data_IF_394318856326
#
_entry.id   IF_394318856326
#
_cell.length_a   1.000
_cell.length_b   1.000
_cell.length_c   1.000
_cell.angle_alpha   90.00
_cell.angle_beta   90.00
_cell.angle_gamma   90.00
#
_symmetry.space_group_name_H-M   'P 1'
#
loop_
_entity.id
_entity.type
_entity.pdbx_description
1 polymer ?
#
# COMPACT_ATOMS: atom_id res chain seq x y z
N UNK A 1 18.86 3.10 23.88
CA UNK A 1 19.47 4.06 24.54
C UNK A 1 20.11 5.16 23.05
N UNK A 2 20.03 6.49 22.82
CA UNK A 2 20.73 6.87 22.06
C UNK A 2 22.35 6.98 22.33
N UNK A 3 23.06 6.68 21.06
CA UNK A 3 24.57 6.55 21.28
C UNK A 3 25.31 8.23 21.26
N UNK A 4 24.99 8.82 20.80
CA UNK A 4 25.16 10.33 21.37
C UNK A 4 25.21 10.91 22.50
N UNK A 5 23.63 10.88 23.27
CA UNK A 5 23.58 11.02 24.72
C UNK A 5 24.56 10.36 25.66
N UNK A 6 24.33 8.60 25.38
CA UNK A 6 25.77 8.27 26.49
C UNK A 6 27.08 8.71 26.25
N UNK A 7 27.39 8.61 24.65
CA UNK A 7 28.81 9.30 24.45
C UNK A 7 28.86 10.66 25.34
N UNK A 8 28.13 11.40 24.86
CA UNK A 8 28.17 12.66 26.07
C UNK A 8 28.63 12.76 27.27
N UNK A 9 27.88 11.57 28.03
CA UNK A 9 27.97 11.44 29.12
C UNK A 9 29.35 11.12 29.46
N UNK A 10 29.97 9.62 29.13
CA UNK A 10 31.11 9.12 29.23
C UNK A 10 32.18 10.40 29.37
N UNK A 11 31.72 11.36 27.93
CA UNK A 11 33.19 12.33 27.85
C UNK A 11 33.02 13.15 29.04
N UNK A 12 32.05 13.91 29.38
CA UNK A 12 31.91 14.49 30.63
C UNK A 12 32.20 14.02 31.66
N UNK A 13 32.14 12.41 32.05
CA UNK A 13 32.89 11.74 33.10
C UNK A 13 34.31 11.77 32.81
N UNK A 14 34.69 11.82 31.83
CA UNK A 14 36.24 11.11 30.82
C UNK A 14 37.26 12.87 31.44
N UNK A 15 36.37 14.03 31.55
CA UNK A 15 37.10 15.45 31.40
C UNK A 15 36.95 15.72 32.68
N UNK A 16 35.73 15.00 33.85
CA UNK A 16 35.98 15.48 34.59
C UNK A 16 36.99 14.58 35.30
N UNK A 17 37.45 13.48 35.45
CA UNK A 17 38.17 12.93 35.46
C UNK A 17 39.65 13.24 35.70
N UNK A 18 39.91 13.96 33.76
CA UNK A 18 40.69 14.48 33.73
C UNK A 18 41.51 15.66 34.24
N UNK A 19 40.38 16.48 34.89
CA UNK A 19 40.80 17.63 35.47
C UNK A 19 40.84 17.39 36.87
N UNK A 20 40.28 16.24 37.53
CA UNK A 20 40.94 15.69 38.82
C UNK A 20 42.21 15.31 38.74
N UNK A 21 42.75 14.63 37.73
CA UNK A 21 43.89 14.15 37.37
C UNK A 21 45.21 15.40 37.15
N UNK A 22 45.71 15.97 37.93
CA UNK A 22 46.68 16.91 37.69
C UNK A 22 48.10 16.25 37.59
N UNK A 23 49.10 16.77 36.66
CA UNK A 23 50.02 16.40 36.98
C UNK A 23 51.04 16.73 38.18
N UNK A 24 50.11 17.65 39.08
CA UNK A 24 50.32 18.13 40.39
C UNK A 24 49.99 16.91 41.06
N UNK A 25 49.37 16.17 41.07
CA UNK A 25 49.07 15.06 41.88
C UNK A 25 50.21 13.80 41.69
N UNK A 26 51.11 13.73 40.95
CA UNK A 26 52.19 12.60 40.54
C UNK A 26 53.54 14.03 41.40
N UNK A 27 53.76 14.77 41.09
CA UNK A 27 54.87 15.69 41.40
C UNK A 27 54.26 16.24 43.57
N UNK A 28 53.46 16.11 43.25
CA UNK A 28 52.61 15.69 44.59
C UNK A 28 53.04 15.17 45.95
N UNK A 29 52.91 13.88 45.63
CA UNK A 29 53.19 12.35 46.11
C UNK A 29 54.88 12.62 46.18
N UNK A 30 55.58 12.88 45.04
CA UNK A 30 57.09 12.92 44.90
C UNK A 30 57.78 14.25 45.99
N UNK A 31 56.74 15.17 46.11
CA UNK A 31 57.20 15.74 47.45
C UNK A 31 57.03 15.58 48.15
N UNK A 32 56.32 14.93 48.67
CA UNK A 32 55.55 14.34 49.92
C UNK A 32 56.58 12.93 50.26
N UNK A 33 56.95 12.27 49.77
CA UNK A 33 57.83 10.95 49.54
C UNK A 33 59.42 12.09 49.84
N UNK A 34 59.86 13.24 49.12
CA UNK A 34 61.28 13.82 49.78
C UNK A 34 61.15 14.64 50.80
N UNK A 35 60.29 15.15 51.45
CA UNK A 35 59.60 15.65 52.62
C UNK A 35 60.00 14.66 53.85
N UNK A 36 59.37 13.65 53.97
CA UNK A 36 59.28 12.00 54.42
C UNK A 36 61.00 11.83 54.46
N UNK A 37 61.83 11.64 53.21
CA UNK A 37 62.97 11.79 53.34
C UNK A 37 64.08 12.19 53.63
N UNK A 38 63.86 13.43 53.72
CA UNK A 38 64.89 14.86 54.57
C UNK A 38 64.67 14.63 55.69
N UNK A 39 63.08 14.27 56.31
CA UNK A 39 63.40 14.63 57.62
C UNK A 39 63.60 13.43 58.52
N UNK A 40 63.59 11.81 57.55
CA UNK A 40 64.17 10.54 58.20
C UNK A 40 65.51 11.03 58.31
N UNK A 41 66.15 11.68 57.14
CA UNK A 41 67.89 11.87 57.04
C UNK A 41 68.40 12.43 57.99
N UNK A 42 67.55 13.82 58.35
CA UNK A 42 67.60 15.16 59.34
C UNK A 42 67.99 14.16 61.09
N UNK A 43 67.38 13.28 61.01
CA UNK A 43 66.90 12.58 61.96
C UNK A 43 66.04 11.35 62.22
N UNK A 44 66.52 10.12 62.53
CA UNK A 44 66.54 9.06 62.27
C UNK A 44 65.32 8.86 63.69
N UNK A 45 65.14 9.22 64.58
CA UNK A 45 64.38 9.01 65.80
C UNK A 45 63.28 10.16 65.59
N UNK A 46 63.35 11.06 64.51
CA UNK A 46 62.10 11.98 64.39
C UNK A 46 60.88 10.84 64.71
N UNK A 47 59.39 11.98 65.13
CA UNK A 47 57.99 11.13 64.53
C UNK A 47 58.15 11.79 63.35
N UNK A 48 57.71 10.40 62.11
CA UNK A 48 57.23 10.62 61.02
C UNK A 48 55.54 10.59 60.78
N UNK A 49 55.17 9.99 61.40
CA UNK A 49 53.55 10.22 61.53
C UNK A 49 52.47 11.16 60.25
N UNK A 50 52.96 12.13 60.50
CA UNK A 50 52.48 13.20 59.48
C UNK A 50 52.24 13.10 58.24
N UNK A 51 53.97 12.86 57.72
CA UNK A 51 54.40 12.70 56.48
C UNK A 51 54.15 11.19 55.96
N UNK A 52 53.95 10.24 56.76
CA UNK A 52 53.47 8.83 56.11
C UNK A 52 52.04 9.13 55.98
N UNK A 53 51.21 9.80 56.76
CA UNK A 53 49.89 9.99 56.60
C UNK A 53 49.73 10.86 55.32
N UNK A 54 50.28 11.77 54.91
CA UNK A 54 49.62 12.69 53.54
C UNK A 54 50.75 11.90 52.52
N UNK A 55 51.60 10.70 52.63
CA UNK A 55 51.80 9.88 51.25
C UNK A 55 50.57 9.16 51.52
N UNK A 56 50.02 8.16 52.50
CA UNK A 56 48.72 7.59 52.35
C UNK A 56 47.59 7.89 52.28
N UNK A 57 47.19 9.68 52.54
CA UNK A 57 46.50 10.30 51.27
C UNK A 57 46.60 10.49 49.95
N UNK A 58 47.55 10.72 49.20
CA UNK A 58 48.00 10.94 48.15
C UNK A 58 47.97 9.57 47.11
N UNK A 59 48.46 8.30 47.96
CA UNK A 59 48.39 7.24 47.65
C UNK A 59 47.02 6.49 47.03
N UNK A 60 46.05 7.14 48.44
CA UNK A 60 44.62 6.49 48.11
C UNK A 60 44.23 7.23 47.21
N UNK A 61 44.07 8.39 46.88
CA UNK A 61 43.79 9.35 45.97
C UNK A 61 43.65 9.06 44.45
N UNK A 62 45.52 8.46 44.22
CA UNK A 62 45.31 7.81 42.59
C UNK A 62 44.63 6.57 42.89
N UNK A 63 44.84 5.90 44.03
CA UNK A 63 43.92 4.88 43.50
C UNK A 63 42.67 4.47 43.59
N UNK A 64 42.14 6.07 44.02
CA UNK A 64 40.67 6.10 43.98
C UNK A 64 40.14 6.44 42.54
N UNK A 65 41.12 7.66 41.66
CA UNK A 65 41.41 7.88 40.39
C UNK A 65 41.26 6.70 39.42
N UNK A 66 42.01 5.64 39.74
CA UNK A 66 42.20 4.61 38.63
C UNK A 66 40.95 3.54 38.67
N UNK A 67 40.38 3.34 40.13
CA UNK A 67 39.52 2.22 39.83
C UNK A 67 38.31 3.25 39.29
N UNK A 68 37.96 4.85 39.06
CA UNK A 68 36.71 5.80 38.57
C UNK A 68 37.40 5.23 36.94
N UNK A 69 38.32 5.42 36.80
CA UNK A 69 38.53 5.29 35.25
C UNK A 69 38.50 3.66 34.66
N UNK A 70 39.01 2.68 35.68
CA UNK A 70 38.52 1.33 35.38
C UNK A 70 36.97 1.25 35.01
N UNK A 71 36.26 1.63 36.33
CA UNK A 71 34.59 1.64 36.17
C UNK A 71 34.28 2.09 34.99
N UNK A 72 34.84 3.35 34.75
CA UNK A 72 33.89 4.28 32.94
C UNK A 72 34.43 3.15 32.37
N UNK A 73 35.53 2.46 31.93
CA UNK A 73 35.99 1.44 31.44
C UNK A 73 34.62 0.50 30.60
N UNK A 74 34.70 -0.18 31.87
CA UNK A 74 33.65 -1.30 32.22
C UNK A 74 32.77 -0.71 31.68
N UNK A 75 32.01 0.55 31.89
CA UNK A 75 30.95 0.66 32.26
C UNK A 75 30.00 0.94 29.96
N UNK A 76 31.49 1.46 30.01
CA UNK A 76 31.76 1.75 28.39
C UNK A 76 31.08 0.50 27.68
N UNK A 77 32.21 -0.50 28.19
CA UNK A 77 32.45 -1.97 27.26
C UNK A 77 30.72 -2.72 27.32
N UNK A 78 30.55 -2.38 28.53
CA UNK A 78 29.05 -2.95 29.07
C UNK A 78 28.22 -2.36 28.18
N UNK A 79 28.03 -1.16 27.82
CA UNK A 79 27.34 -0.25 26.66
C UNK A 79 27.17 -0.83 25.82
N UNK A 80 28.61 -1.20 24.99
CA UNK A 80 29.00 -2.04 23.70
C UNK A 80 28.17 -3.09 23.48
N UNK A 81 27.92 -4.41 24.54
CA UNK A 81 27.88 -5.15 24.99
C UNK A 81 26.73 -5.53 24.58
N UNK A 82 25.72 -4.58 25.62
CA UNK A 82 24.19 -4.90 25.41
C UNK A 82 23.91 -4.09 24.30
N UNK A 83 24.41 -3.08 23.65
CA UNK A 83 23.39 -2.75 22.04
C UNK A 83 24.02 -3.60 20.82
N UNK A 84 24.89 -4.41 20.88
CA UNK A 84 25.66 -5.53 20.18
C UNK A 84 24.44 -6.66 20.31
N UNK A 85 23.91 -6.75 21.86
CA UNK A 85 23.12 -8.03 22.12
C UNK A 85 21.85 -8.30 21.23
N UNK A 86 21.24 -6.41 21.77
CA UNK A 86 20.06 -5.65 21.70
C UNK A 86 19.88 -5.65 19.54
N UNK A 87 20.82 -5.38 19.16
CA UNK A 87 20.63 -5.04 17.49
C UNK A 87 21.22 -6.61 17.16
N UNK A 88 20.58 -7.63 17.60
CA UNK A 88 20.64 -9.11 16.72
C UNK A 88 19.98 -8.88 15.51
N UNK A 89 20.79 -8.06 14.63
CA UNK A 89 20.52 -7.79 13.06
C UNK A 89 20.54 -9.61 12.56
N UNK A 90 20.92 -10.31 12.48
CA UNK A 90 20.90 -11.59 12.02
C UNK A 90 19.29 -12.44 12.66
N UNK A 91 19.03 -12.32 13.98
CA UNK A 91 18.03 -12.77 13.83
C UNK A 91 16.72 -11.77 13.31
N UNK A 92 17.03 -10.65 13.56
CA UNK A 92 15.59 -9.55 12.81
C UNK A 92 15.64 -9.62 11.22
N UNK A 93 16.82 -10.31 10.22
CA UNK A 93 16.84 -10.96 9.33
C UNK A 93 16.46 -11.98 8.71
N UNK A 94 16.31 -12.64 9.78
CA UNK A 94 15.95 -14.56 9.38
C UNK A 94 14.46 -14.26 9.81
N UNK A 95 14.04 -13.72 10.97
CA UNK A 95 12.81 -13.42 11.28
C UNK A 95 12.27 -12.48 10.16
N UNK A 96 12.56 -11.54 9.73
CA UNK A 96 12.47 -10.87 8.22
C UNK A 96 12.03 -12.29 6.85
N UNK A 97 13.07 -12.34 7.08
CA UNK A 97 13.14 -13.35 5.94
C UNK A 97 12.11 -14.74 5.89
N UNK A 98 11.62 -15.21 7.15
CA UNK A 98 10.87 -16.05 7.10
C UNK A 98 9.22 -16.05 7.07
N UNK A 99 9.05 -14.39 7.88
CA UNK A 99 7.90 -13.62 7.21
C UNK A 99 8.04 -13.07 5.72
N UNK A 100 8.73 -12.54 5.20
CA UNK A 100 8.81 -12.77 3.41
C UNK A 100 8.11 -14.20 2.63
N UNK A 101 8.69 -14.65 3.18
CA UNK A 101 8.45 -16.69 2.67
C UNK A 101 6.67 -16.42 3.12
N UNK A 102 6.46 -16.26 3.87
CA UNK A 102 4.98 -16.46 4.53
C UNK A 102 3.83 -15.97 3.86
N UNK A 103 4.06 -14.48 3.51
CA UNK A 103 3.82 -13.63 2.70
C UNK A 103 3.34 -13.74 1.23
N UNK A 104 4.79 -14.78 0.43
CA UNK A 104 4.58 -15.11 -0.47
C UNK A 104 3.63 -16.15 -0.26
N UNK A 105 3.73 -17.11 0.34
CA UNK A 105 3.02 -18.13 0.74
C UNK A 105 1.36 -17.87 0.80
N UNK A 106 1.07 -17.09 1.26
CA UNK A 106 -0.48 -16.57 1.53
C UNK A 106 -0.99 -15.34 0.01
N UNK A 107 -0.30 -15.41 -0.31
CA UNK A 107 -0.31 -14.16 -1.93
C UNK A 107 -0.87 -15.80 -3.16
N UNK A 108 -0.07 -16.62 -2.43
CA UNK A 108 -0.20 -17.68 -3.50
C UNK A 108 -1.65 -18.24 -2.89
N UNK A 109 -1.93 -18.89 -2.14
CA UNK A 109 -2.91 -19.36 -1.11
C UNK A 109 -4.28 -18.39 -2.13
N UNK A 110 -4.06 -16.89 -1.62
CA UNK A 110 -5.69 -15.57 -2.09
C UNK A 110 -5.26 -16.24 -3.75
N UNK A 111 -4.48 -16.43 -3.93
CA UNK A 111 -4.40 -16.00 -5.98
C UNK A 111 -5.41 -17.50 -6.41
N UNK A 112 -5.06 -18.69 -5.64
CA UNK A 112 -5.88 -20.35 -5.86
C UNK A 112 -7.20 -20.17 -5.76
N UNK A 113 -7.49 -18.97 -4.58
CA UNK A 113 -8.86 -18.78 -3.82
C UNK A 113 -9.85 -18.01 -4.49
N UNK A 114 -8.72 -16.81 -5.70
CA UNK A 114 -9.68 -16.19 -6.09
C UNK A 114 -10.13 -16.79 -7.45
N UNK A 115 -8.84 -18.23 -8.14
CA UNK A 115 -9.52 -18.29 -9.70
C UNK A 115 -10.73 -19.55 -9.00
N UNK A 116 -10.26 -19.79 -7.94
CA UNK A 116 -11.43 -21.23 -7.42
C UNK A 116 -12.93 -20.15 -7.60
N UNK A 117 -13.23 -18.97 -6.69
CA UNK A 117 -13.98 -18.20 -6.80
C UNK A 117 -14.48 -17.66 -8.05
N UNK A 118 -13.55 -17.29 -9.36
CA UNK A 118 -14.08 -17.08 -10.48
C UNK A 118 -14.18 -18.24 -10.98
N UNK A 119 -13.60 -19.84 -10.66
CA UNK A 119 -14.14 -20.66 -11.66
C UNK A 119 -15.91 -21.12 -11.32
N UNK A 120 -15.98 -20.91 -9.80
CA UNK A 120 -17.17 -21.26 -9.48
C UNK A 120 -18.38 -20.29 -9.64
N UNK A 121 -18.45 -18.77 -9.99
CA UNK A 121 -19.02 -18.12 -10.53
C UNK A 121 -19.32 -18.27 -12.27
N UNK A 122 -18.14 -18.46 -12.80
CA UNK A 122 -18.82 -19.14 -13.86
C UNK A 122 -19.57 -19.90 -15.20
N UNK A 123 -19.20 -21.48 -13.31
CA UNK A 123 -20.10 -22.39 -13.48
C UNK A 123 -21.02 -21.78 -13.10
N UNK A 124 -21.41 -21.40 -12.00
CA UNK A 124 -22.91 -20.88 -11.56
C UNK A 124 -23.60 -20.02 -13.03
N UNK A 125 -23.04 -19.22 -13.37
CA UNK A 125 -23.41 -18.30 -14.74
C UNK A 125 -24.08 -19.23 -15.77
N UNK A 126 -22.92 -20.36 -16.05
CA UNK A 126 -23.19 -21.49 -17.30
C UNK A 126 -24.71 -21.89 -16.54
N UNK A 127 -24.59 -22.38 -15.55
CA UNK A 127 -26.22 -23.27 -15.07
C UNK A 127 -26.94 -22.23 -15.06
N UNK A 128 -27.30 -20.98 -14.89
CA UNK A 128 -28.23 -20.21 -15.11
C UNK A 128 -28.36 -19.83 -16.42
N UNK A 129 -27.68 -19.78 -17.26
CA UNK A 129 -27.67 -19.24 -18.71
C UNK A 129 -28.33 -20.73 -19.11
N UNK A 130 -28.09 -21.80 -19.08
CA UNK A 130 -29.04 -23.45 -18.98
C UNK A 130 -30.82 -23.09 -19.10
N UNK A 131 -31.41 -22.53 -18.07
CA UNK A 131 -32.45 -22.14 -17.75
C UNK A 131 -33.09 -21.10 -17.64
N UNK A 132 -32.38 -20.04 -18.45
CA UNK A 132 -32.84 -19.10 -18.82
C UNK A 132 -34.29 -18.75 -19.91
N UNK A 133 -35.63 -19.09 -18.88
CA UNK A 133 -36.81 -18.62 -20.04
C UNK A 133 -36.19 -17.77 -21.36
N UNK A 134 -36.89 -18.08 -22.67
CA UNK A 134 -36.60 -17.29 -23.76
C UNK A 134 -38.31 -16.80 -23.71
N UNK A 135 -37.69 -15.43 -23.03
CA UNK A 135 -38.97 -14.59 -23.63
C UNK A 135 -39.65 -13.62 -24.74
N UNK A 136 -40.24 -14.37 -25.24
CA UNK A 136 -40.69 -14.38 -26.47
C UNK A 136 -40.41 -12.75 -27.42
N UNK A 137 -39.97 -11.83 -26.43
CA UNK A 137 -39.15 -10.73 -27.08
C UNK A 137 -38.17 -10.39 -27.44
N UNK A 138 -37.35 -11.73 -27.38
CA UNK A 138 -36.20 -11.59 -27.88
C UNK A 138 -35.46 -11.68 -29.16
N UNK A 139 -34.80 -10.51 -29.61
CA UNK A 139 -33.98 -10.98 -30.99
C UNK A 139 -32.82 -11.60 -30.78
N UNK A 140 -33.16 -12.87 -31.78
CA UNK A 140 -31.87 -13.71 -32.44
C UNK A 140 -31.45 -13.10 -33.79
N UNK A 141 -30.02 -13.44 -33.67
CA UNK A 141 -28.70 -13.16 -34.37
C UNK A 141 -28.22 -14.18 -35.13
N UNK A 142 -28.50 -15.14 -35.57
CA UNK A 142 -27.65 -17.03 -36.08
C UNK A 142 -27.98 -17.56 -34.95
N UNK A 143 -28.55 -17.67 -34.05
CA UNK A 143 -29.18 -18.57 -33.14
C UNK A 143 -28.53 -17.63 -31.90
N UNK A 144 -27.84 -16.30 -31.83
CA UNK A 144 -27.37 -16.10 -30.44
C UNK A 144 -28.53 -14.73 -29.69
N UNK A 145 -28.92 -14.73 -28.83
CA UNK A 145 -29.32 -13.84 -28.51
C UNK A 145 -28.79 -12.33 -28.24
N UNK A 146 -29.38 -11.21 -29.51
CA UNK A 146 -28.79 -10.02 -29.58
C UNK A 146 -28.38 -9.43 -28.29
N UNK A 147 -27.55 -9.01 -28.28
CA UNK A 147 -27.26 -8.14 -26.65
C UNK A 147 -27.47 -6.50 -26.68
N UNK A 148 -27.77 -6.12 -25.97
CA UNK A 148 -28.74 -4.83 -25.89
C UNK A 148 -27.55 -3.29 -26.68
N UNK A 149 -26.27 -3.80 -26.00
CA UNK A 149 -24.89 -2.79 -26.57
C UNK A 149 -25.06 -3.43 -28.51
N UNK A 150 -25.68 -4.47 -29.00
CA UNK A 150 -25.26 -4.70 -30.38
C UNK A 150 -26.11 -3.91 -31.17
N UNK A 151 -27.13 -3.34 -30.43
CA UNK A 151 -28.18 -2.65 -31.12
C UNK A 151 -28.11 -1.60 -32.11
N UNK A 152 -27.15 -0.81 -31.75
CA UNK A 152 -26.41 0.33 -32.13
C UNK A 152 -25.87 0.26 -33.49
N UNK A 153 -25.00 -1.25 -33.56
CA UNK A 153 -24.19 -1.52 -34.83
C UNK A 153 -24.95 -2.23 -35.50
N UNK A 154 -26.29 -2.66 -35.72
CA UNK A 154 -26.92 -3.45 -36.21
C UNK A 154 -27.81 -2.50 -37.15
N UNK A 155 -28.34 -1.32 -36.46
CA UNK A 155 -28.34 0.00 -36.77
C UNK A 155 -27.70 0.62 -38.14
N UNK A 156 -26.38 0.98 -37.49
CA UNK A 156 -25.45 1.20 -38.53
C UNK A 156 -25.12 -0.34 -39.84
N UNK A 157 -25.40 -0.98 -39.64
CA UNK A 157 -25.31 -2.11 -40.14
C UNK A 157 -26.16 -2.17 -41.96
N UNK A 158 -27.75 -1.87 -40.83
CA UNK A 158 -28.99 -1.85 -41.39
C UNK A 158 -29.28 -0.50 -42.52
N UNK A 159 -28.45 0.51 -42.26
CA UNK A 159 -28.35 1.46 -42.84
C UNK A 159 -27.40 1.66 -44.20
N UNK A 160 -26.40 0.76 -43.87
CA UNK A 160 -25.37 0.57 -45.03
C UNK A 160 -25.39 -0.18 -45.84
N UNK A 161 -26.03 -1.20 -45.95
CA UNK A 161 -27.37 -2.30 -46.64
C UNK A 161 -28.22 -1.55 -47.51
N UNK A 162 -28.93 -0.78 -46.71
CA UNK A 162 -29.98 -0.17 -47.43
C UNK A 162 -29.14 1.07 -48.61
N UNK A 163 -28.12 1.74 -48.39
CA UNK A 163 -27.32 2.40 -48.93
C UNK A 163 -27.02 1.38 -50.51
N UNK A 164 -26.24 0.47 -50.01
CA UNK A 164 -25.63 -0.31 -51.05
C UNK A 164 -26.68 -0.57 -51.82
N UNK A 165 -27.88 -1.49 -51.10
CA UNK A 165 -28.99 -1.59 -52.38
C UNK A 165 -29.60 -0.54 -53.12
N UNK A 166 -29.56 1.07 -52.45
CA UNK A 166 -29.60 1.43 -53.18
C UNK A 166 -28.95 2.16 -54.49
N UNK A 167 -27.70 1.93 -54.58
CA UNK A 167 -26.96 2.02 -55.02
C UNK A 167 -26.75 0.83 -56.40
N UNK A 168 -27.00 -0.13 -56.00
CA UNK A 168 -27.56 -1.44 -57.07
C UNK A 168 -28.80 -1.21 -57.66
N UNK A 169 -29.40 -1.16 -57.12
CA UNK A 169 -30.90 -0.57 -57.62
C UNK A 169 -30.78 0.67 -58.69
N UNK A 170 -29.75 1.40 -58.56
CA UNK A 170 -29.54 2.90 -59.58
C UNK A 170 -28.70 2.09 -60.68
N UNK A 171 -28.03 0.95 -60.51
CA UNK A 171 -27.24 0.78 -61.90
C UNK A 171 -27.96 -0.49 -62.54
N UNK A 172 -28.90 -1.22 -61.56
CA UNK A 172 -29.59 -2.25 -62.69
C UNK A 172 -30.90 -1.31 -63.21
N UNK A 173 -31.87 -0.34 -62.69
CA UNK A 173 -32.69 0.36 -63.32
C UNK A 173 -31.91 1.83 -63.57
N UNK A 174 -31.96 2.86 -64.42
CA UNK A 174 -31.49 3.90 -63.95
C UNK A 174 -32.39 4.95 -64.56
N UNK A 175 -33.75 4.20 -64.54
CA UNK A 175 -35.17 5.58 -64.29
C UNK A 175 -35.72 5.61 -63.55
N UNK A 176 -34.91 5.12 -62.40
CA UNK A 176 -35.68 5.81 -61.04
C UNK A 176 -35.94 7.22 -61.00
N UNK A 177 -37.01 8.04 -60.35
CA UNK A 177 -36.44 9.19 -60.42
C UNK A 177 -36.26 9.42 -59.45
N UNK A 178 -34.91 10.64 -59.48
CA UNK A 178 -34.28 11.39 -58.40
C UNK A 178 -35.05 11.77 -57.18
N UNK A 179 -35.67 10.96 -56.32
CA UNK A 179 -36.09 11.61 -55.23
C UNK A 179 -35.55 12.39 -54.12
N UNK A 180 -36.07 13.86 -54.17
CA UNK A 180 -35.22 14.56 -53.50
C UNK A 180 -35.53 14.18 -52.00
N UNK A 181 -34.36 14.94 -51.00
CA UNK A 181 -35.07 14.57 -49.54
C UNK A 181 -36.20 15.52 -49.45
N UNK A 182 -36.56 16.48 -50.05
CA UNK A 182 -37.68 17.08 -50.18
C UNK A 182 -39.20 16.61 -49.94
N UNK A 183 -38.68 15.27 -51.35
CA UNK A 183 -39.97 14.51 -51.61
C UNK A 183 -40.20 13.59 -50.64
N UNK A 184 -38.90 13.21 -49.97
CA UNK A 184 -39.34 11.70 -49.28
C UNK A 184 -40.27 12.63 -48.20
N UNK A 185 -39.63 13.73 -47.76
CA UNK A 185 -40.04 14.90 -46.59
C UNK A 185 -41.67 14.54 -46.79
N UNK A 186 -42.15 15.63 -47.84
CA UNK A 186 -43.09 15.71 -48.61
C UNK A 186 -44.19 14.69 -48.44
N UNK A 187 -43.46 13.36 -49.02
CA UNK A 187 -44.39 11.96 -48.88
C UNK A 187 -44.58 11.72 -47.58
N UNK A 188 -43.54 11.82 -46.86
CA UNK A 188 -44.29 11.49 -45.06
C UNK A 188 -45.17 12.58 -44.19
N UNK A 189 -44.55 13.71 -44.53
CA UNK A 189 -46.09 14.65 -44.00
C UNK A 189 -46.82 14.71 -44.66
N UNK A 190 -47.46 14.66 -45.89
CA UNK A 190 -48.42 14.32 -46.59
C UNK A 190 -49.56 13.21 -46.47
N UNK A 191 -48.44 12.22 -46.84
CA UNK A 191 -49.44 10.68 -47.14
C UNK A 191 -49.43 9.47 -45.84
N UNK A 192 -48.54 10.20 -44.12
CA UNK A 192 -48.00 9.13 -43.11
C UNK A 192 -48.73 10.44 -42.00
N UNK A 193 -48.75 11.66 -41.99
CA UNK A 193 -49.25 12.69 -41.16
C UNK A 193 -50.75 13.11 -41.51
N UNK A 194 -51.35 12.36 -42.14
CA UNK A 194 -52.41 12.96 -42.48
C UNK A 194 -53.74 11.81 -41.63
N UNK A 195 -54.44 13.01 -41.02
CA UNK A 195 -55.50 12.61 -39.86
C UNK A 195 -55.85 11.03 -39.74
N UNK A 196 -55.88 10.62 -40.86
CA UNK A 196 -56.66 9.03 -41.21
C UNK A 196 -54.86 7.57 -40.41
N UNK A 197 -54.23 8.75 -40.64
CA UNK A 197 -53.27 7.23 -40.06
C UNK A 197 -52.97 7.93 -38.53
N UNK A 198 -52.74 9.08 -38.02
CA UNK A 198 -52.66 9.61 -36.64
C UNK A 198 -53.66 8.75 -35.92
N UNK A 199 -55.13 8.42 -36.70
CA UNK A 199 -56.20 8.47 -35.66
C UNK A 199 -56.37 6.90 -35.79
N UNK A 200 -55.53 6.49 -36.98
CA UNK A 200 -55.18 4.42 -36.62
C UNK A 200 -54.27 4.52 -36.14
N UNK A 201 -53.12 4.93 -35.53
CA UNK A 201 -52.03 4.71 -34.30
C UNK A 201 -52.41 5.02 -33.24
N UNK A 202 -53.35 6.24 -32.86
CA UNK A 202 -54.35 6.61 -31.56
C UNK A 202 -55.03 5.40 -31.41
N UNK A 203 -55.59 4.94 -32.02
CA UNK A 203 -56.65 4.07 -31.43
C UNK A 203 -55.81 2.20 -31.57
N UNK A 204 -54.56 1.79 -32.42
CA UNK A 204 -53.86 1.16 -32.22
C UNK A 204 -53.37 1.16 -30.64
N UNK A 205 -52.44 2.20 -30.30
CA UNK A 205 -52.23 2.39 -28.94
C UNK A 205 -53.23 2.52 -28.13
N UNK A 206 -54.21 2.92 -27.59
CA UNK A 206 -55.43 2.77 -26.97
C UNK A 206 -55.89 1.00 -26.78
N UNK A 207 -55.67 0.53 -27.56
CA UNK A 207 -56.23 -0.98 -28.00
C UNK A 207 -55.20 -1.85 -26.96
N UNK A 208 -53.87 -1.60 -27.04
CA UNK A 208 -52.21 -1.79 -26.48
C UNK A 208 -52.38 -1.09 -25.20
N UNK A 209 -52.64 0.09 -24.88
CA UNK A 209 -52.81 0.58 -23.54
C UNK A 209 -54.23 -0.56 -22.59
N UNK A 210 -55.39 -0.48 -23.18
CA UNK A 210 -56.18 -1.43 -22.72
C UNK A 210 -55.89 -3.05 -22.35
N UNK A 211 -55.29 -3.58 -23.35
CA UNK A 211 -54.78 -4.92 -23.14
C UNK A 211 -53.55 -4.89 -22.01
N UNK A 212 -52.47 -3.61 -22.12
CA UNK A 212 -51.34 -3.82 -20.91
C UNK A 212 -52.14 -3.71 -19.12
N UNK A 213 -53.12 -2.76 -19.12
CA UNK A 213 -54.03 -2.02 -18.22
C UNK A 213 -54.43 -3.94 -17.48
N UNK A 214 -55.09 -4.37 -18.36
CA UNK A 214 -55.92 -5.83 -18.07
C UNK A 214 -54.82 -6.84 -17.83
N UNK A 215 -53.63 -6.68 -18.69
CA UNK A 215 -52.64 -7.72 -17.76
C UNK A 215 -51.81 -7.53 -16.30
N UNK A 216 -51.98 -6.11 -16.02
CA UNK A 216 -51.69 -5.50 -14.80
C UNK A 216 -52.38 -5.69 -13.82
N UNK A 217 -53.54 -5.67 -13.92
CA UNK A 217 -55.21 -6.29 -13.44
C UNK A 217 -55.11 -7.90 -13.27
N UNK A 218 -54.16 -8.42 -13.54
CA UNK A 218 -54.63 -9.91 -13.28
C UNK A 218 -55.84 -10.62 -13.78
N UNK A 219 -56.17 -9.99 -14.88
CA UNK A 219 -57.44 -10.51 -15.62
C UNK A 219 -57.29 -11.65 -17.13
N UNK A 220 -55.64 -11.63 -17.26
CA UNK A 220 -54.96 -12.55 -18.20
C UNK A 220 -53.83 -12.71 -17.04
N UNK A 221 -53.75 -14.01 -16.61
CA UNK A 221 -52.54 -15.08 -16.37
C UNK A 221 -52.14 -15.42 -17.54
#
# INVERSE_FOLDING_TARGET
>A
MDWPTSRAAFQSRLDALNTQYTPATITGLDTAIGAYLTKYAANANANLSTEKQAIMTKVNDIKSLKNQYSALNDDIIKLFKNEATNHNLSAILTENGTLQNRIQQLRKVQSNIKVDVETAVARDELLRSRTKDINSHQLFLFDRPVRRGMVPYLWTISVLLIGIGILFLRTVAPNFPTFSLSDIYNFIMTQYLTSNVLMLLLAACLITILFLSLKIGGVFG
#
